data_IF_246865959671
#
_entry.id   IF_246865959671
#
_cell.length_a   1.000
_cell.length_b   1.000
_cell.length_c   1.000
_cell.angle_alpha   90.00
_cell.angle_beta   90.00
_cell.angle_gamma   90.00
#
_symmetry.space_group_name_H-M   'P 1'
#
loop_
_entity.id
_entity.type
_entity.pdbx_description
1 polymer ?
#
# COMPACT_ATOMS: atom_id res chain seq x y z
N UNK A 1 13.53 -3.25 -11.20
CA UNK A 1 12.87 -3.79 -11.95
C UNK A 1 11.02 -4.14 -11.36
N UNK A 2 11.25 -5.26 -9.97
CA UNK A 2 10.32 -5.44 -9.24
C UNK A 2 8.72 -4.12 -8.78
N UNK A 3 9.99 -3.18 -8.07
CA UNK A 3 9.41 -2.26 -7.65
C UNK A 3 8.46 -1.44 -8.50
N UNK A 4 8.84 -1.39 -9.44
CA UNK A 4 7.68 -0.28 -10.78
C UNK A 4 6.50 -1.47 -11.14
N UNK A 5 7.39 -2.89 -11.15
CA UNK A 5 5.87 -3.43 -11.39
C UNK A 5 5.02 -4.00 -10.74
N UNK A 6 5.49 -3.79 -9.27
CA UNK A 6 4.03 -4.03 -8.31
C UNK A 6 3.68 -2.62 -8.14
N UNK A 7 4.01 -1.48 -8.33
CA UNK A 7 3.27 -0.04 -8.39
C UNK A 7 2.53 -0.20 -9.57
N UNK A 8 3.19 -0.39 -10.56
CA UNK A 8 1.93 -0.74 -11.70
C UNK A 8 0.99 -1.69 -11.26
N UNK A 9 0.93 -2.74 -10.76
CA UNK A 9 -0.13 -3.81 -10.60
C UNK A 9 -1.16 -3.27 -9.74
N UNK A 10 -0.70 -2.68 -8.36
CA UNK A 10 -1.37 -1.73 -7.72
C UNK A 10 -2.26 -0.91 -8.61
N UNK A 11 -1.85 -0.12 -9.23
CA UNK A 11 -2.77 1.34 -9.95
C UNK A 11 -3.96 0.41 -10.76
N UNK A 12 -3.31 -0.83 -11.80
CA UNK A 12 -4.21 -1.50 -11.93
C UNK A 12 -5.33 -2.28 -11.28
N UNK A 13 -5.35 -2.40 -10.48
CA UNK A 13 -5.77 -3.78 -9.37
C UNK A 13 -6.68 -2.77 -8.22
N UNK A 14 -6.50 -1.31 -8.29
CA UNK A 14 -7.06 -0.03 -7.93
C UNK A 14 -8.51 0.00 -8.82
N UNK A 15 -8.53 0.35 -9.98
CA UNK A 15 -9.81 0.37 -10.70
C UNK A 15 -10.65 -0.85 -10.75
N UNK A 16 -10.38 -2.26 -9.81
CA UNK A 16 -11.49 -2.71 -10.21
C UNK A 16 -11.80 -3.46 -8.36
N UNK A 17 -13.03 -3.47 -8.57
CA UNK A 17 -12.87 -3.83 -6.83
C UNK A 17 -12.97 -5.44 -6.45
N UNK A 18 -12.80 -6.57 -7.68
CA UNK A 18 -12.66 -7.56 -6.93
C UNK A 18 -11.03 -8.30 -7.07
N UNK A 19 -10.26 -7.56 -7.27
CA UNK A 19 -8.60 -7.38 -7.09
C UNK A 19 -8.42 -7.90 -5.85
N UNK A 20 -7.28 -8.22 -5.76
CA UNK A 20 -6.40 -9.07 -4.54
C UNK A 20 -5.00 -8.27 -4.54
N UNK A 21 -4.17 -8.04 -3.53
CA UNK A 21 -2.58 -8.05 -3.39
C UNK A 21 -2.45 -9.63 -3.04
N UNK A 22 -1.05 -9.78 -3.78
CA UNK A 22 -0.88 -11.02 -4.07
C UNK A 22 0.65 -11.07 -3.14
N UNK A 23 1.19 -9.61 -2.85
CA UNK A 23 2.29 -10.02 -2.55
C UNK A 23 3.16 -8.81 -0.98
N UNK A 24 4.09 -8.96 -0.37
CA UNK A 24 4.41 -8.09 0.10
C UNK A 24 4.82 -6.60 -0.50
N UNK A 25 5.41 -6.78 -1.36
CA UNK A 25 5.95 -5.69 -2.44
C UNK A 25 4.48 -4.52 -2.96
N UNK A 26 3.52 -5.46 -3.00
CA UNK A 26 2.33 -4.48 -3.57
C UNK A 26 1.58 -4.11 -2.26
N UNK A 27 1.60 -5.19 -1.17
CA UNK A 27 1.43 -4.41 0.33
C UNK A 27 1.71 -2.88 1.07
N UNK A 28 3.51 -3.04 0.84
CA UNK A 28 4.11 -2.00 1.02
C UNK A 28 3.99 -0.55 0.20
N UNK A 29 3.50 -0.78 -1.11
CA UNK A 29 3.65 0.68 -2.08
C UNK A 29 2.00 1.21 -1.21
N UNK A 30 1.12 0.31 -1.12
CA UNK A 30 0.07 0.53 -0.65
C UNK A 30 -0.41 1.01 0.68
N UNK A 31 0.70 0.53 1.54
CA UNK A 31 0.82 1.04 2.85
C UNK A 31 0.97 2.48 3.07
N UNK A 32 2.49 3.08 2.00
CA UNK A 32 3.09 4.01 1.50
C UNK A 32 2.28 4.93 1.02
N UNK A 33 1.39 4.68 -0.06
CA UNK A 33 0.64 5.46 -1.20
C UNK A 33 -0.74 6.22 0.11
N UNK A 34 -1.39 5.21 0.64
CA UNK A 34 -2.51 5.43 2.09
C UNK A 34 -2.11 6.47 3.42
N UNK A 35 -0.70 5.90 3.19
CA UNK A 35 -0.27 7.07 4.44
C UNK A 35 0.21 8.57 3.79
N UNK A 36 0.31 8.91 2.30
CA UNK A 36 0.03 9.58 1.84
C UNK A 36 -0.47 10.53 1.16
N UNK A 37 -1.97 9.40 1.37
CA UNK A 37 -3.39 10.14 0.73
C UNK A 37 -4.12 10.82 2.01
N UNK A 38 -4.07 9.87 3.11
CA UNK A 38 -4.80 10.04 4.32
C UNK A 38 -3.75 11.63 5.37
N UNK A 39 -2.33 11.82 4.76
CA UNK A 39 -1.84 12.74 5.43
C UNK A 39 -0.80 12.27 7.12
N UNK A 40 -1.55 10.84 7.05
CA UNK A 40 -0.80 10.20 7.93
C UNK A 40 0.97 10.37 8.34
N UNK A 41 1.45 10.50 9.44
CA UNK A 41 2.73 10.67 9.93
C UNK A 41 3.87 9.24 9.13
N UNK A 42 4.68 9.30 8.54
CA UNK A 42 5.43 8.04 7.99
C UNK A 42 5.44 7.51 9.26
N UNK A 43 5.76 6.32 9.38
CA UNK A 43 6.44 5.44 10.18
C UNK A 43 7.54 4.43 9.95
N UNK A 44 8.81 4.13 10.34
CA UNK A 44 9.42 2.52 10.65
C UNK A 44 8.99 1.84 11.13
N UNK A 45 8.98 0.35 10.04
CA UNK A 45 8.56 -1.24 10.65
C UNK A 45 9.42 -1.99 10.56
N UNK A 46 9.88 -2.82 11.56
CA UNK A 46 10.38 -3.76 11.78
C UNK A 46 9.96 -5.08 11.05
N UNK A 47 8.57 -5.33 10.71
CA UNK A 47 8.19 -6.18 9.88
C UNK A 47 6.82 -5.83 8.85
N UNK A 48 6.91 -6.54 7.87
CA UNK A 48 5.55 -6.74 7.03
C UNK A 48 4.43 -6.43 7.39
N UNK A 49 3.98 -7.08 8.69
CA UNK A 49 2.62 -7.38 9.21
C UNK A 49 2.49 -6.15 10.15
N UNK A 50 4.00 -5.34 11.12
CA UNK A 50 3.97 -4.34 11.60
C UNK A 50 3.22 -3.01 10.66
N UNK A 51 3.79 -3.06 9.41
CA UNK A 51 3.59 -2.15 8.61
C UNK A 51 2.20 -2.04 7.81
N UNK A 52 1.71 -3.48 7.87
CA UNK A 52 -0.04 -3.39 7.62
C UNK A 52 -0.81 -2.87 8.93
N UNK A 53 -0.17 -3.66 10.04
CA UNK A 53 -1.23 -3.31 11.15
C UNK A 53 -1.08 -1.97 11.46
N UNK A 54 0.07 -0.94 11.57
CA UNK A 54 0.28 0.35 11.86
C UNK A 54 -0.16 1.36 11.05
N UNK A 55 -0.07 0.82 9.59
CA UNK A 55 -1.14 1.70 8.72
C UNK A 55 -2.60 1.53 8.87
N UNK A 56 -3.37 0.33 8.95
CA UNK A 56 -4.55 0.14 9.20
C UNK A 56 -4.65 1.08 10.87
N UNK A 57 -4.09 0.60 11.44
CA UNK A 57 -4.41 1.71 12.65
C UNK A 57 -4.26 3.58 12.12
N UNK A 58 -3.46 3.94 11.54
CA UNK A 58 -3.15 5.30 11.28
C UNK A 58 -4.54 5.46 10.44
N UNK A 59 -5.35 4.48 9.75
CA UNK A 59 -6.15 5.29 8.90
C UNK A 59 -7.23 4.57 9.67
N UNK A 60 -7.57 4.38 10.79
CA UNK A 60 -8.86 3.87 11.69
C UNK A 60 -10.09 4.78 11.46
N UNK A 61 -9.64 5.79 11.37
CA UNK A 61 -10.75 7.24 11.55
C UNK A 61 -10.84 7.95 9.86
N UNK A 62 -10.14 7.24 8.96
CA UNK A 62 -9.95 7.75 7.84
C UNK A 62 -10.90 7.18 6.52
N UNK A 63 -11.46 8.00 6.19
CA UNK A 63 -12.53 8.13 4.69
C UNK A 63 -11.92 8.19 3.80
N UNK A 64 -12.03 7.14 2.60
CA UNK A 64 -11.66 6.83 1.29
C UNK A 64 -12.41 7.74 0.56
N UNK A 65 -11.51 8.68 0.15
CA UNK A 65 -12.36 9.56 -1.03
C UNK A 65 -12.91 9.29 -2.73
N UNK A 66 -12.41 8.28 -3.02
CA UNK A 66 -12.51 7.43 -3.76
C UNK A 66 -13.11 6.21 -3.89
N UNK A 67 -13.56 5.60 -5.45
CA UNK A 67 -13.20 4.15 -5.08
C UNK A 67 -12.15 3.21 -5.51
N UNK A 68 -10.83 3.78 -5.64
CA UNK A 68 -9.84 3.39 -6.23
C UNK A 68 -8.91 3.30 -4.57
N UNK A 69 -9.33 4.22 -3.67
CA UNK A 69 -8.73 4.10 -2.05
C UNK A 69 -9.05 3.29 -1.58
N UNK A 70 -11.00 3.20 -1.62
CA UNK A 70 -11.82 2.49 -1.06
C UNK A 70 -11.40 0.55 -1.28
N UNK A 71 -10.96 0.53 -2.64
CA UNK A 71 -10.12 -0.79 -3.46
C UNK A 71 -8.95 -1.19 -2.36
N UNK A 72 -7.96 -0.29 -2.81
CA UNK A 72 -7.14 -0.62 -1.50
C UNK A 72 -7.04 -0.53 -0.18
N UNK A 73 -7.84 0.19 0.22
CA UNK A 73 -8.03 -0.20 1.84
C UNK A 73 -8.74 -1.79 2.43
N UNK A 74 -9.52 -2.10 1.30
CA UNK A 74 -10.33 -3.69 0.93
C UNK A 74 -8.98 -4.78 0.84
N UNK A 75 -8.25 -4.35 -0.05
CA UNK A 75 -7.14 -5.23 -0.45
C UNK A 75 -6.27 -5.88 0.93
N UNK A 76 -5.65 -4.24 1.45
CA UNK A 76 -5.00 -4.51 2.53
C UNK A 76 -5.66 -5.24 3.85
N UNK A 77 -6.66 -4.78 3.92
CA UNK A 77 -7.94 -5.58 5.18
C UNK A 77 -7.73 -6.99 4.77
N UNK A 78 -8.18 -7.46 3.93
CA UNK A 78 -7.74 -8.97 3.11
C UNK A 78 -6.53 -9.73 3.59
N UNK A 79 -5.48 -8.92 3.31
CA UNK A 79 -3.86 -9.47 2.85
C UNK A 79 -3.91 -9.64 4.31
N UNK A 80 -2.65 -11.39 3.98
CA UNK A 80 -1.89 -11.47 5.15
C UNK A 80 -0.68 -11.71 4.73
N UNK A 81 0.52 -10.61 5.23
CA UNK A 81 1.40 -10.70 5.02
C UNK A 81 2.58 -11.62 5.15
N UNK A 82 3.51 -11.88 4.48
CA UNK A 82 4.32 -12.78 4.17
C UNK A 82 5.74 -12.67 4.95
N UNK A 83 6.86 -13.18 5.53
CA UNK A 83 7.96 -13.03 6.54
C UNK A 83 9.09 -12.26 5.37
N UNK A 84 8.56 -12.09 4.19
CA UNK A 84 9.84 -11.22 3.23
C UNK A 84 9.90 -9.67 3.48
N UNK A 85 10.98 -9.60 3.89
CA UNK A 85 10.80 -7.65 4.15
C UNK A 85 12.54 -7.36 3.76
N UNK A 86 13.00 -7.62 2.64
CA UNK A 86 13.98 -6.84 1.83
C UNK A 86 13.84 -5.40 1.45
N UNK A 87 15.03 -5.29 1.06
CA UNK A 87 15.23 -3.40 0.82
C UNK A 87 14.17 -3.19 0.01
N UNK A 88 14.11 -4.31 -1.80
CA UNK A 88 12.78 -3.61 -1.95
C UNK A 88 11.30 -3.34 -1.42
N UNK A 89 10.79 -3.99 -0.67
CA UNK A 89 9.74 -3.95 0.54
C UNK A 89 9.43 -2.81 0.91
N UNK A 90 11.16 -2.10 1.34
CA UNK A 90 10.95 -0.84 2.12
C UNK A 90 10.84 0.35 0.66
N UNK A 91 11.71 -0.24 0.12
CA UNK A 91 11.44 1.15 -1.30
C UNK A 91 10.28 1.12 -1.84
N UNK A 92 9.49 0.70 -2.12
CA UNK A 92 8.18 0.34 -2.12
C UNK A 92 7.61 1.09 -1.47
N UNK A 93 7.31 0.61 -0.30
CA UNK A 93 6.63 1.89 1.16
C UNK A 93 7.10 3.34 0.57
N UNK A 94 8.52 3.53 0.77
CA UNK A 94 9.07 4.94 0.05
C UNK A 94 8.37 5.44 -0.88
N UNK A 95 8.20 4.78 -2.01
CA UNK A 95 7.77 5.42 -3.31
C UNK A 95 5.88 5.53 -2.69
N UNK A 96 5.45 4.51 -2.12
CA UNK A 96 4.11 5.19 -2.07
C UNK A 96 3.94 6.25 -1.07
N UNK A 97 5.22 6.81 -0.31
CA UNK A 97 5.06 7.69 0.73
C UNK A 97 5.20 8.82 -0.35
N UNK A 98 6.06 9.06 -1.26
CA UNK A 98 6.47 9.99 -2.28
C UNK A 98 5.74 10.09 -3.40
N UNK A 99 4.52 9.24 -3.62
CA UNK A 99 3.76 9.00 -4.86
C UNK A 99 3.20 10.74 -4.86
N UNK A 100 3.66 11.21 -6.23
CA UNK A 100 2.99 12.37 -6.73
C UNK A 100 2.11 12.45 -7.38
N UNK A 101 1.74 11.02 -8.40
CA UNK A 101 0.78 10.66 -9.33
C UNK A 101 0.44 9.24 -9.11
N UNK A 102 -0.33 8.70 -8.25
CA UNK A 102 -0.55 7.80 -7.71
C UNK A 102 -1.49 6.73 -9.00
N UNK A 103 -2.11 7.30 -9.64
CA UNK A 103 -3.33 6.69 -10.43
C UNK A 103 -2.34 7.30 -12.26
N UNK A 104 -1.14 7.16 -12.38
CA UNK A 104 -0.40 7.39 -13.37
C UNK A 104 0.16 6.02 -14.08
N UNK A 105 0.13 5.18 -14.98
CA UNK A 105 0.25 4.30 -15.21
C UNK A 105 1.66 4.14 -15.77
#
# INVERSE_FOLDING_TARGET
>A
MVPVLARMAVIIKADHETNIITGNYEMAYICGLLCRLSGASPAIYDSPEAMRQGTLAALESYRAQDAREENLLRMLKAYKPETIYDDQVQELYRMGLEENRPWQK
#
